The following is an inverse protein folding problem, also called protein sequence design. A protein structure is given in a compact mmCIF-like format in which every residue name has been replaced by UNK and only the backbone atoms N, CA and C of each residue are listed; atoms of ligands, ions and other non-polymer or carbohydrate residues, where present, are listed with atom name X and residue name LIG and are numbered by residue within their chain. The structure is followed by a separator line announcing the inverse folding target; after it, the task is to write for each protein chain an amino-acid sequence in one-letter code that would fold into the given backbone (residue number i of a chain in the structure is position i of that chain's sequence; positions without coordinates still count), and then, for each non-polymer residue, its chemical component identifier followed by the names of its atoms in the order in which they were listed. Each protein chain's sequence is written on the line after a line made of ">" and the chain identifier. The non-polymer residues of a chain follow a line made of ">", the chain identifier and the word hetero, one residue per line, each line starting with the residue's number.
data_IF_658124248394
#
_entry.id   IF_658124248394
#
_cell.length_a   1.000
_cell.length_b   1.000
_cell.length_c   1.000
_cell.angle_alpha   90.00
_cell.angle_beta   90.00
_cell.angle_gamma   90.00
#
_symmetry.space_group_name_H-M   'P 1'
#
loop_
_entity.id
_entity.type
_entity.pdbx_description
1 polymer ?
#
# COMPACT_ATOMS: atom_id res chain seq x y z
N UNK A 1 5.28 16.30 -0.13
CA UNK A 1 4.17 14.88 -0.77
C UNK A 1 3.38 14.63 0.19
N UNK A 2 2.22 15.01 -0.11
CA UNK A 2 1.11 15.62 1.22
C UNK A 2 -0.53 14.38 0.68
N UNK A 3 -1.06 13.27 1.83
CA UNK A 3 -1.86 13.17 2.09
C UNK A 3 -2.60 14.17 2.52
N UNK A 4 -2.50 15.21 2.37
CA UNK A 4 -3.49 16.47 2.64
C UNK A 4 -4.68 16.93 2.02
N UNK A 5 -5.71 17.43 2.74
CA UNK A 5 -7.24 17.91 2.04
C UNK A 5 -7.47 16.86 1.00
N UNK A 6 -7.91 17.30 -0.01
CA UNK A 6 -9.24 16.47 -1.31
C UNK A 6 -8.55 15.15 -1.58
N UNK A 7 -6.94 15.02 -1.32
CA UNK A 7 -6.37 13.50 -1.86
C UNK A 7 -6.74 12.90 -0.65
N UNK A 8 -7.42 12.88 0.72
CA UNK A 8 -7.79 11.75 1.26
C UNK A 8 -9.00 10.95 1.24
N UNK A 9 -9.96 12.10 0.44
CA UNK A 9 -11.06 11.71 -0.39
C UNK A 9 -10.94 10.77 -1.42
N UNK A 10 -10.27 11.14 -2.34
CA UNK A 10 -9.72 10.34 -3.44
C UNK A 10 -9.30 8.79 -3.36
N UNK A 11 -8.42 9.00 -2.00
CA UNK A 11 -7.69 7.50 -1.65
C UNK A 11 -9.15 6.53 -1.20
N UNK A 12 -9.90 7.32 -0.60
CA UNK A 12 -10.93 6.56 -0.03
C UNK A 12 -11.80 6.03 -1.35
N UNK A 13 -12.01 6.71 -2.53
CA UNK A 13 -12.69 6.26 -3.42
C UNK A 13 -11.91 5.05 -4.15
N UNK A 14 -10.58 5.82 -4.49
CA UNK A 14 -9.75 4.76 -5.38
C UNK A 14 -9.47 3.24 -4.23
N UNK A 15 -9.83 3.05 -2.64
CA UNK A 15 -9.66 1.79 -2.08
C UNK A 15 -11.22 1.26 -2.02
N UNK A 16 -12.59 1.90 -2.26
CA UNK A 16 -13.65 1.94 -2.99
C UNK A 16 -13.60 0.22 -3.82
N UNK A 17 -13.21 1.13 -4.42
CA UNK A 17 -12.64 0.36 -6.44
C UNK A 17 -11.88 -0.97 -5.95
N UNK A 18 -10.49 -0.56 -5.28
CA UNK A 18 -10.07 -1.95 -5.08
C UNK A 18 -10.92 -2.80 -4.41
N UNK A 19 -11.57 -2.99 -3.57
CA UNK A 19 -12.36 -3.46 -2.45
C UNK A 19 -13.29 -4.44 -3.59
N UNK A 20 -13.78 -4.04 -4.78
CA UNK A 20 -14.32 -5.16 -5.30
C UNK A 20 -13.46 -5.41 -6.56
N UNK A 21 -12.36 -5.55 -6.47
CA UNK A 21 -11.55 -6.11 -7.66
C UNK A 21 -10.77 -7.59 -7.33
N UNK A 22 -11.37 -8.96 -8.00
CA UNK A 22 -11.05 -10.14 -7.83
C UNK A 22 -9.56 -10.52 -7.11
N UNK A 23 -8.20 -9.49 -7.72
CA UNK A 23 -7.12 -9.58 -7.95
C UNK A 23 -6.24 -8.18 -7.14
N UNK A 24 -6.87 -7.84 -5.81
CA UNK A 24 -6.40 -7.09 -4.74
C UNK A 24 -5.38 -7.35 -4.26
N UNK A 25 -5.07 -9.03 -3.98
CA UNK A 25 -4.09 -9.53 -3.58
C UNK A 25 -2.85 -9.57 -4.40
N UNK A 26 -2.85 -10.26 -5.77
CA UNK A 26 -2.13 -10.37 -6.26
C UNK A 26 -1.37 -8.74 -6.81
N UNK A 27 -2.81 -7.65 -6.91
CA UNK A 27 -2.17 -6.19 -7.41
C UNK A 27 -1.53 -6.23 -5.89
N UNK A 28 -1.77 -5.92 -4.93
CA UNK A 28 -0.58 -5.55 -4.05
C UNK A 28 0.93 -6.79 -3.54
N UNK A 29 0.40 -7.36 -4.32
CA UNK A 29 2.43 -8.30 -4.28
C UNK A 29 2.92 -8.01 -5.45
N UNK A 30 2.34 -7.18 -6.53
CA UNK A 30 2.87 -7.03 -7.74
C UNK A 30 3.86 -5.47 -7.42
N UNK A 31 2.78 -4.89 -6.77
CA UNK A 31 3.26 -3.22 -6.17
C UNK A 31 3.92 -3.19 -5.00
N UNK A 32 4.50 -4.39 -4.55
CA UNK A 32 5.43 -4.29 -3.47
C UNK A 32 6.80 -4.76 -4.13
N UNK A 33 6.61 -6.22 -4.79
CA UNK A 33 7.46 -6.36 -5.80
C UNK A 33 8.13 -5.44 -6.81
N UNK A 34 7.77 -4.85 -7.46
CA UNK A 34 7.90 -3.82 -8.56
C UNK A 34 8.58 -2.30 -7.59
N UNK A 35 8.12 -2.25 -6.67
CA UNK A 35 8.71 -1.29 -6.09
C UNK A 35 7.37 0.24 -6.64
N UNK A 36 6.47 -0.29 -6.47
CA UNK A 36 5.12 0.94 -6.81
C UNK A 36 5.42 1.68 -5.51
N UNK A 37 5.69 3.40 -5.51
CA UNK A 37 5.88 3.55 -4.04
C UNK A 37 4.46 4.78 -4.09
N UNK A 38 3.85 5.45 -5.32
CA UNK A 38 3.21 6.05 -5.41
C UNK A 38 1.57 5.33 -5.85
N UNK A 39 0.48 6.20 -5.33
CA UNK A 39 -0.83 5.70 -5.51
C UNK A 39 -1.45 4.91 -4.83
N UNK A 40 -2.56 4.08 -5.16
CA UNK A 40 -3.62 3.14 -4.11
C UNK A 40 -3.33 1.82 -5.34
N UNK A 41 -2.77 1.08 -4.76
CA UNK A 41 -2.67 -0.24 -5.02
C UNK A 41 -3.26 -1.60 -4.40
N UNK A 42 -4.01 -2.13 -4.58
CA UNK A 42 -4.40 -3.40 -4.36
C UNK A 42 -5.28 -3.09 -2.36
N UNK A 43 -5.30 -1.76 -2.42
CA UNK A 43 -6.65 -1.65 -1.35
C UNK A 43 -5.34 -0.68 -0.03
N UNK A 44 -4.44 -0.52 -0.90
CA UNK A 44 -3.51 0.39 0.20
C UNK A 44 -3.34 1.40 -0.45
N UNK A 45 -2.60 2.68 0.26
CA UNK A 45 -2.06 3.90 0.17
C UNK A 45 -0.83 3.86 0.06
N UNK A 46 -0.15 4.61 -0.62
CA UNK A 46 1.40 4.62 -0.53
C UNK A 46 1.79 5.08 0.91
N UNK A 47 1.30 5.60 1.81
CA UNK A 47 2.14 5.18 3.09
C UNK A 47 1.55 4.67 3.38
N UNK A 48 0.47 3.64 3.57
CA UNK A 48 0.36 2.33 4.31
C UNK A 48 1.33 1.17 3.73
N UNK A 49 1.10 1.39 2.45
CA UNK A 49 2.35 0.44 1.92
C UNK A 49 4.10 0.25 1.74
N UNK A 50 4.10 1.97 2.55
CA UNK A 50 5.39 2.18 3.06
C UNK A 50 5.66 1.70 4.60
N UNK A 51 4.69 1.91 5.23
CA UNK A 51 4.77 1.32 6.45
C UNK A 51 4.51 0.07 6.91
N UNK A 52 4.23 -1.15 5.92
CA UNK A 52 3.86 -2.03 5.59
C UNK A 52 5.01 -2.94 4.89
N UNK A 53 6.36 -2.34 3.97
CA UNK A 53 7.25 -2.38 4.24
C UNK A 53 8.18 -1.96 4.88
N UNK A 54 8.10 -1.19 6.17
CA UNK A 54 9.38 -0.92 7.30
C UNK A 54 8.60 -1.91 8.15
N UNK A 55 7.48 -2.18 8.07
CA UNK A 55 7.40 -3.62 9.47
C UNK A 55 8.17 -4.83 9.22
N UNK A 56 7.83 -4.75 8.02
CA UNK A 56 8.65 -6.10 7.27
C UNK A 56 10.05 -6.04 7.45
N UNK A 57 11.11 -5.20 7.30
CA UNK A 57 11.87 -4.70 7.47
C UNK A 57 12.27 -4.96 8.79
N UNK A 58 11.76 -4.77 10.01
CA UNK A 58 11.94 -4.48 11.44
C UNK A 58 11.41 -5.66 11.98
N UNK A 59 10.51 -6.95 11.36
CA UNK A 59 10.28 -8.17 11.71
C UNK A 59 11.56 -9.34 11.18
N UNK A 60 11.88 -8.87 9.88
CA UNK A 60 13.08 -9.47 9.65
C UNK A 60 14.86 -9.47 10.58
N UNK A 61 14.60 -8.39 10.43
CA UNK A 61 15.86 -7.55 11.53
C UNK A 61 15.54 -8.43 12.82
N UNK A 62 14.47 -8.62 13.33
CA UNK A 62 14.34 -9.35 14.79
C UNK A 62 14.55 -10.79 14.56
N UNK A 63 14.19 -11.24 13.61
CA UNK A 63 14.35 -12.76 13.16
C UNK A 63 15.71 -13.43 13.16
N UNK A 64 16.87 -12.38 12.37
CA UNK A 64 17.95 -12.79 12.48
C UNK A 64 19.22 -12.46 13.71
N UNK A 65 18.55 -12.30 14.72
CA UNK A 65 19.54 -12.52 15.73
C UNK A 65 19.01 -13.37 16.65
#
# INVERSE_FOLDING_TARGET
>A
MGNSGPAIAQIADAKLVCNRCPVTADCLSWALESGQDAGVWGGMSEDERRALKRRNARTRARTTV
#
